data_IF_117869322416
#
_entry.id   IF_117869322416
#
_cell.length_a   1.000
_cell.length_b   1.000
_cell.length_c   1.000
_cell.angle_alpha   90.00
_cell.angle_beta   90.00
_cell.angle_gamma   90.00
#
_symmetry.space_group_name_H-M   'P 1'
#
loop_
_entity.id
_entity.type
_entity.pdbx_description
1 polymer ?
#
# COMPACT_ATOMS: atom_id res chain seq x y z
N UNK A 1 -26.92 -1.76 -16.27
CA UNK A 1 -26.90 -1.06 -15.49
C UNK A 1 -25.54 -1.36 -15.15
N UNK A 2 -24.48 -0.68 -14.30
CA UNK A 2 -22.94 -1.33 -14.11
C UNK A 2 -23.68 -2.15 -12.75
N UNK A 3 -23.19 -2.55 -12.13
CA UNK A 3 -23.06 -3.40 -11.10
C UNK A 3 -22.35 -2.93 -9.73
N UNK A 4 -22.88 -2.59 -8.54
CA UNK A 4 -22.67 -2.02 -7.69
C UNK A 4 -22.11 -2.69 -6.34
N UNK A 5 -20.73 -2.63 -6.17
CA UNK A 5 -20.14 -3.44 -5.22
C UNK A 5 -20.30 -2.76 -3.90
N UNK A 6 -20.73 -2.84 -2.58
CA UNK A 6 -21.16 -2.58 -1.83
C UNK A 6 -20.51 -3.07 -0.61
N UNK A 7 -20.50 -2.11 0.89
CA UNK A 7 -19.50 -1.95 2.38
C UNK A 7 -19.98 -3.34 2.33
N UNK A 8 -18.54 -4.43 2.67
CA UNK A 8 -19.44 -5.92 3.62
C UNK A 8 -20.06 -5.63 4.03
N UNK A 9 -19.73 -4.85 5.50
CA UNK A 9 -21.00 -4.43 6.39
C UNK A 9 -22.48 -3.78 6.01
N UNK A 10 -22.57 -3.56 4.95
CA UNK A 10 -23.78 -3.23 4.33
C UNK A 10 -24.66 -4.44 3.41
N UNK A 11 -24.10 -5.64 3.52
CA UNK A 11 -24.53 -6.82 2.69
C UNK A 11 -25.59 -7.59 3.35
N UNK A 12 -26.52 -8.06 3.00
CA UNK A 12 -27.71 -9.09 3.15
C UNK A 12 -27.33 -10.21 3.48
N UNK A 13 -27.95 -11.07 4.48
CA UNK A 13 -27.76 -12.31 4.87
C UNK A 13 -27.50 -12.93 3.58
N UNK A 14 -28.25 -13.11 2.34
CA UNK A 14 -28.19 -13.23 0.63
C UNK A 14 -27.67 -13.18 0.15
N UNK A 15 -26.69 -11.85 -0.03
CA UNK A 15 -26.01 -11.49 -0.96
C UNK A 15 -24.49 -11.90 -0.11
N UNK A 16 -24.10 -12.02 1.16
CA UNK A 16 -22.59 -12.56 1.25
C UNK A 16 -22.63 -13.67 1.57
N UNK A 17 -24.01 -14.97 1.19
CA UNK A 17 -23.43 -16.15 1.11
C UNK A 17 -23.88 -16.63 -0.33
N UNK A 18 -24.64 -15.96 -0.93
CA UNK A 18 -24.55 -15.95 -2.35
C UNK A 18 -22.66 -15.79 -2.96
N UNK A 19 -21.75 -14.67 -2.16
CA UNK A 19 -20.22 -14.26 -2.73
C UNK A 19 -19.63 -15.64 -1.79
N UNK A 20 -19.77 -15.77 -0.79
CA UNK A 20 -18.95 -17.32 -0.36
C UNK A 20 -19.13 -18.49 -0.85
N UNK A 21 -20.85 -19.11 -1.63
CA UNK A 21 -20.70 -20.11 -2.57
C UNK A 21 -20.06 -19.85 -3.82
N UNK A 22 -19.97 -18.62 -4.35
CA UNK A 22 -19.13 -18.70 -5.48
C UNK A 22 -17.09 -18.22 -5.16
N UNK A 23 -16.70 -18.21 -3.82
CA UNK A 23 -15.47 -18.38 -3.65
C UNK A 23 -15.78 -20.07 -3.08
N UNK A 24 -16.19 -20.49 -2.61
CA UNK A 24 -16.54 -22.14 -2.62
C UNK A 24 -16.24 -22.99 -3.97
N UNK A 25 -16.76 -22.81 -4.89
CA UNK A 25 -16.84 -23.00 -5.91
C UNK A 25 -15.16 -22.84 -6.64
N UNK A 26 -15.17 -21.79 -7.05
CA UNK A 26 -13.48 -20.96 -7.43
C UNK A 26 -12.67 -22.40 -6.20
N UNK A 27 -12.86 -22.34 -5.26
CA UNK A 27 -12.07 -23.49 -4.23
C UNK A 27 -12.05 -24.72 -4.80
N UNK A 28 -12.91 -25.38 -5.01
CA UNK A 28 -13.55 -26.85 -5.68
C UNK A 28 -13.04 -27.13 -6.75
N UNK A 29 -13.16 -26.01 -7.35
CA UNK A 29 -12.10 -25.80 -8.91
C UNK A 29 -10.77 -26.20 -8.23
N UNK A 30 -9.93 -25.28 -7.44
CA UNK A 30 -9.10 -25.63 -6.70
C UNK A 30 -8.40 -26.92 -6.53
N UNK A 31 -9.60 -27.63 -6.04
CA UNK A 31 -8.94 -28.89 -5.22
C UNK A 31 -9.20 -29.53 -6.00
N UNK A 32 -9.42 -29.62 -7.48
CA UNK A 32 -9.59 -30.65 -8.45
C UNK A 32 -8.68 -30.26 -9.49
N UNK A 33 -8.47 -29.43 -9.62
CA UNK A 33 -6.98 -28.77 -10.57
C UNK A 33 -6.27 -27.40 -9.68
N UNK A 34 -5.39 -27.06 -9.50
CA UNK A 34 -4.70 -25.75 -8.57
C UNK A 34 -4.62 -25.00 -9.77
N UNK A 35 -3.98 -25.65 -11.06
CA UNK A 35 -3.55 -24.48 -12.34
C UNK A 35 -4.71 -24.48 -13.08
N UNK A 36 -6.22 -24.67 -12.62
CA UNK A 36 -7.24 -24.27 -12.87
C UNK A 36 -7.23 -22.59 -13.09
N UNK A 37 -7.57 -21.53 -14.21
CA UNK A 37 -7.33 -20.45 -14.03
C UNK A 37 -8.77 -19.79 -13.57
N UNK A 38 -9.76 -20.73 -13.64
CA UNK A 38 -10.96 -20.52 -12.52
C UNK A 38 -10.91 -20.75 -11.59
N UNK A 39 -9.94 -21.04 -11.03
CA UNK A 39 -9.89 -21.67 -9.70
C UNK A 39 -9.43 -20.74 -8.41
N UNK A 40 -9.94 -20.57 -7.07
CA UNK A 40 -9.48 -19.34 -6.21
C UNK A 40 -7.80 -20.04 -6.05
N UNK A 41 -6.87 -20.90 -6.21
CA UNK A 41 -5.50 -20.90 -6.28
C UNK A 41 -4.91 -20.35 -6.97
N UNK A 42 -5.49 -20.71 -8.60
CA UNK A 42 -4.83 -19.70 -9.65
C UNK A 42 -5.05 -18.08 -9.73
N UNK A 43 -5.86 -17.98 -9.20
CA UNK A 43 -6.63 -16.35 -8.55
C UNK A 43 -5.39 -15.64 -7.94
N UNK A 44 -5.38 -16.41 -6.57
CA UNK A 44 -4.27 -16.32 -5.35
C UNK A 44 -2.97 -16.36 -5.90
N UNK A 45 -2.56 -17.36 -7.01
CA UNK A 45 -1.06 -16.64 -7.51
C UNK A 45 -0.73 -16.05 -8.63
N UNK A 46 -1.86 -15.59 -9.29
CA UNK A 46 -1.35 -14.32 -10.11
C UNK A 46 -1.07 -12.75 -9.23
N UNK A 47 -2.07 -12.96 -8.02
CA UNK A 47 -0.74 -11.64 -7.05
C UNK A 47 0.24 -12.45 -6.37
N UNK A 48 0.21 -13.86 -5.95
CA UNK A 48 1.07 -14.30 -4.92
C UNK A 48 2.62 -14.24 -5.97
N UNK A 49 2.77 -14.34 -7.13
CA UNK A 49 3.41 -14.60 -8.06
C UNK A 49 3.67 -16.12 -8.35
N UNK A 50 3.72 -16.49 -9.72
CA UNK A 50 4.48 -18.18 -10.14
C UNK A 50 4.96 -18.08 -11.21
N UNK A 51 5.27 -19.06 -11.70
CA UNK A 51 6.13 -19.38 -13.03
C UNK A 51 4.82 -19.93 -14.42
N UNK A 52 4.54 -19.21 -15.31
CA UNK A 52 3.68 -19.72 -16.02
C UNK A 52 4.22 -21.52 -16.96
N UNK A 53 3.49 -22.09 -17.91
CA UNK A 53 3.93 -23.04 -18.06
C UNK A 53 4.83 -22.52 -19.70
N UNK A 54 4.79 -21.75 -19.91
CA UNK A 54 6.17 -20.89 -20.92
C UNK A 54 7.34 -20.44 -20.20
N UNK A 55 7.69 -20.79 -19.05
CA UNK A 55 8.50 -20.22 -17.93
C UNK A 55 8.67 -18.88 -17.87
N UNK A 56 7.45 -18.13 -18.29
CA UNK A 56 7.35 -16.44 -17.32
C UNK A 56 6.79 -16.32 -16.39
N UNK A 57 7.81 -15.89 -15.40
CA UNK A 57 7.47 -15.18 -14.65
C UNK A 57 6.36 -14.50 -14.65
N UNK A 58 5.21 -14.81 -13.78
CA UNK A 58 3.84 -13.56 -13.42
C UNK A 58 3.88 -13.10 -12.49
N UNK A 59 3.94 -12.12 -12.19
CA UNK A 59 4.06 -11.30 -10.74
C UNK A 59 3.21 -9.90 -11.17
N UNK A 60 2.02 -9.80 -9.70
CA UNK A 60 1.71 -8.37 -9.30
C UNK A 60 2.60 -7.97 -9.57
N UNK A 61 2.04 -6.07 -9.53
CA UNK A 61 2.52 -4.68 -10.05
C UNK A 61 2.92 -4.56 -8.63
N UNK A 62 3.56 -4.06 -8.38
CA UNK A 62 4.11 -3.21 -6.74
C UNK A 62 4.94 -2.26 -7.13
N UNK A 63 5.39 -0.97 -6.30
CA UNK A 63 6.21 -0.02 -6.45
C UNK A 63 5.93 0.46 -7.94
N UNK A 64 5.51 0.76 -8.26
CA UNK A 64 5.13 1.32 -9.20
C UNK A 64 3.81 2.12 -9.88
N UNK A 65 3.74 2.59 -11.21
CA UNK A 65 2.54 3.43 -11.48
C UNK A 65 1.34 2.11 -11.81
N UNK A 66 1.91 1.31 -11.91
CA UNK A 66 0.46 0.07 -12.55
C UNK A 66 0.45 -0.64 -11.25
N UNK A 67 0.42 -0.07 -9.86
CA UNK A 67 0.15 -1.02 -9.20
C UNK A 67 -1.87 -0.82 -9.16
N UNK A 68 -2.30 0.55 -9.11
CA UNK A 68 -3.69 0.80 -9.23
C UNK A 68 -4.40 -0.11 -10.12
N UNK A 69 -4.12 0.11 -11.36
CA UNK A 69 -4.82 -0.61 -12.61
C UNK A 69 -4.19 -1.79 -12.61
N UNK A 70 -3.36 -2.19 -11.98
CA UNK A 70 -2.71 -4.19 -12.00
C UNK A 70 -4.03 -4.43 -10.98
N UNK A 71 -4.46 -4.08 -9.84
CA UNK A 71 -5.14 -4.83 -8.74
C UNK A 71 -6.78 -4.23 -9.07
N UNK A 72 -6.81 -3.62 -10.28
CA UNK A 72 -8.58 -3.25 -10.65
C UNK A 72 -8.81 -4.65 -11.85
N UNK A 73 -7.69 -4.56 -12.33
CA UNK A 73 -7.65 -5.32 -13.42
C UNK A 73 -8.36 -7.16 -12.70
N UNK A 74 -7.23 -7.39 -11.82
CA UNK A 74 -7.32 -8.42 -11.12
C UNK A 74 -8.84 -8.34 -10.11
N UNK A 75 -9.15 -7.57 -9.17
CA UNK A 75 -10.78 -7.58 -9.04
C UNK A 75 -11.83 -7.86 -10.36
N UNK A 76 -11.08 -7.21 -11.22
CA UNK A 76 -12.58 -7.18 -12.27
C UNK A 76 -12.57 -8.85 -12.70
N UNK A 77 -11.85 -9.18 -13.13
CA UNK A 77 -11.70 -10.47 -13.42
C UNK A 77 -11.88 -11.73 -12.89
N UNK A 78 -11.19 -11.34 -11.65
CA UNK A 78 -12.02 -12.68 -10.16
C UNK A 78 -13.22 -12.19 -10.29
N UNK A 79 -14.14 -11.08 -10.19
CA UNK A 79 -15.19 -10.56 -9.87
C UNK A 79 -16.60 -11.48 -10.82
N UNK A 80 -15.56 -11.37 -12.51
CA UNK A 80 -16.42 -12.26 -13.61
C UNK A 80 -16.35 -13.79 -13.62
N UNK A 81 -15.18 -14.25 -12.92
CA UNK A 81 -15.36 -15.39 -12.33
C UNK A 81 -16.50 -15.82 -11.38
N UNK A 82 -16.44 -15.13 -10.17
CA UNK A 82 -17.50 -15.61 -9.21
C UNK A 82 -18.85 -15.65 -9.79
N UNK A 83 -19.06 -14.46 -10.70
CA UNK A 83 -20.64 -14.33 -11.66
C UNK A 83 -20.75 -15.46 -12.41
N UNK A 84 -19.29 -15.73 -12.83
CA UNK A 84 -19.75 -17.19 -13.41
C UNK A 84 -19.69 -18.48 -12.99
N UNK A 85 -19.45 -18.41 -11.70
CA UNK A 85 -19.09 -20.18 -10.51
C UNK A 85 -20.54 -20.69 -10.90
N UNK A 86 -21.62 -20.10 -10.68
CA UNK A 86 -23.02 -20.83 -10.85
C UNK A 86 -24.16 -19.29 -11.32
N UNK A 87 -24.29 -19.09 -12.37
CA UNK A 87 -24.98 -17.77 -13.08
C UNK A 87 -26.41 -17.46 -12.44
N UNK A 88 -27.23 -18.35 -12.30
CA UNK A 88 -28.24 -18.37 -11.55
C UNK A 88 -28.78 -17.74 -10.30
N UNK A 89 -27.50 -18.44 -9.90
CA UNK A 89 -27.79 -17.60 -7.95
C UNK A 89 -26.35 -16.65 -8.33
N UNK A 90 -25.24 -16.66 -8.87
CA UNK A 90 -24.18 -15.74 -8.56
C UNK A 90 -24.02 -14.76 -10.20
N UNK A 91 -24.59 -14.38 -10.64
CA UNK A 91 -24.49 -13.47 -11.89
C UNK A 91 -24.76 -12.15 -11.41
N UNK A 92 -25.13 -12.01 -10.20
CA UNK A 92 -25.25 -10.61 -9.50
C UNK A 92 -24.25 -10.09 -8.49
N UNK A 93 -23.57 -11.36 -7.99
CA UNK A 93 -22.14 -11.44 -7.01
C UNK A 93 -21.59 -10.09 -7.25
N UNK A 94 -21.28 -9.58 -6.56
CA UNK A 94 -20.06 -8.20 -6.72
C UNK A 94 -19.22 -8.49 -5.70
N UNK A 95 -17.75 -7.99 -5.55
CA UNK A 95 -16.87 -8.39 -4.10
C UNK A 95 -16.93 -6.91 -3.84
N UNK A 96 -17.12 -7.07 -2.29
CA UNK A 96 -17.81 -6.55 -1.11
C UNK A 96 -16.29 -5.40 -0.77
N UNK A 97 -16.49 -4.21 -0.44
CA UNK A 97 -15.27 -3.51 -0.30
C UNK A 97 -15.12 -3.63 1.48
N UNK A 98 -14.34 -3.28 1.99
CA UNK A 98 -13.92 -3.22 3.53
C UNK A 98 -13.93 -1.52 3.69
N UNK A 99 -14.58 -1.04 4.26
CA UNK A 99 -14.71 0.70 4.76
C UNK A 99 -13.87 0.72 6.11
N UNK A 100 -12.81 0.73 5.91
CA UNK A 100 -11.21 0.81 6.91
C UNK A 100 -11.63 2.14 7.43
N UNK A 101 -11.85 3.33 6.98
CA UNK A 101 -11.89 4.77 7.21
C UNK A 101 -13.07 5.35 8.54
N UNK A 102 -14.03 4.91 8.68
CA UNK A 102 -15.08 5.23 9.83
C UNK A 102 -15.10 3.89 10.84
N UNK A 103 -16.39 3.88 11.68
CA UNK A 103 -16.34 3.40 12.79
C UNK A 103 -16.21 1.92 12.68
N UNK A 104 -14.92 1.53 13.61
CA UNK A 104 -14.63 0.02 13.24
C UNK A 104 -15.66 -0.69 14.03
N UNK A 105 -16.48 -1.92 13.77
CA UNK A 105 -17.21 -2.36 14.65
C UNK A 105 -16.60 -2.67 16.00
N UNK A 106 -17.08 -2.87 17.17
CA UNK A 106 -16.69 -3.52 18.53
C UNK A 106 -15.51 -4.70 17.90
N UNK A 107 -15.45 -5.18 17.25
CA UNK A 107 -14.53 -5.72 16.52
C UNK A 107 -13.23 -5.45 15.84
N UNK A 108 -11.84 -5.87 15.34
CA UNK A 108 -10.97 -5.18 14.46
C UNK A 108 -11.68 -5.77 12.83
N UNK A 109 -12.14 -6.56 12.98
CA UNK A 109 -12.54 -6.78 11.65
C UNK A 109 -14.30 -6.83 11.37
N UNK A 110 -14.70 -6.88 9.98
CA UNK A 110 -16.32 -7.02 9.98
C UNK A 110 -16.58 -8.55 10.10
N UNK A 111 -17.59 -8.08 10.91
CA UNK A 111 -18.28 -9.82 11.41
C UNK A 111 -18.18 -10.91 10.38
N UNK A 112 -18.52 -10.01 9.12
CA UNK A 112 -19.11 -11.64 7.47
C UNK A 112 -17.55 -12.43 7.39
N UNK A 113 -16.14 -12.08 8.05
CA UNK A 113 -14.77 -12.71 8.28
C UNK A 113 -14.89 -13.75 9.18
N UNK A 114 -16.23 -13.93 10.33
CA UNK A 114 -16.19 -14.98 11.11
C UNK A 114 -17.06 -16.02 10.23
N UNK A 115 -17.57 -15.97 8.98
CA UNK A 115 -18.11 -17.47 8.82
C UNK A 115 -17.40 -17.54 7.69
N UNK A 116 -17.86 -19.33 8.00
CA UNK A 116 -17.05 -19.94 6.98
C UNK A 116 -16.97 -19.84 5.73
N UNK A 117 -15.68 -20.12 5.08
CA UNK A 117 -15.75 -19.50 3.83
C UNK A 117 -14.95 -17.95 3.45
N UNK A 118 -15.23 -17.14 4.49
CA UNK A 118 -14.23 -15.94 5.17
C UNK A 118 -13.39 -15.94 5.73
N UNK A 119 -13.43 -16.91 6.93
CA UNK A 119 -12.47 -16.74 8.18
C UNK A 119 -10.58 -17.41 7.82
N UNK A 120 -10.03 -16.70 7.91
CA UNK A 120 -8.46 -16.77 7.78
C UNK A 120 -7.67 -16.19 9.21
N UNK A 121 -6.48 -17.18 9.65
CA UNK A 121 -6.03 -16.56 10.81
C UNK A 121 -5.68 -14.82 10.31
N UNK A 122 -5.58 -14.22 11.59
CA UNK A 122 -4.99 -12.56 10.89
C UNK A 122 -5.01 -12.06 12.98
N UNK A 123 -3.89 -10.91 13.15
CA UNK A 123 -3.43 -10.22 14.00
C UNK A 123 -4.48 -10.00 14.94
N UNK A 124 -4.43 -10.35 16.32
CA UNK A 124 -5.06 -10.15 17.36
C UNK A 124 -4.42 -8.92 17.97
N UNK A 125 -3.53 -8.71 17.44
CA UNK A 125 -2.55 -7.29 18.55
C UNK A 125 -3.11 -5.73 18.06
N UNK A 126 -3.73 -5.22 19.26
CA UNK A 126 -4.15 -3.39 18.66
C UNK A 126 -3.31 -2.67 17.81
N UNK A 127 -3.59 -2.67 16.89
CA UNK A 127 -3.23 -1.61 15.74
C UNK A 127 -4.23 -0.30 15.25
N UNK A 128 -3.36 0.64 15.38
CA UNK A 128 -3.80 2.10 14.45
C UNK A 128 -4.25 2.24 13.16
N UNK A 129 -5.02 2.37 13.01
CA UNK A 129 -5.61 2.74 11.44
C UNK A 129 -4.85 3.84 10.62
N UNK A 130 -4.49 3.94 9.25
CA UNK A 130 -3.53 4.82 8.69
C UNK A 130 -4.03 5.95 8.91
N UNK A 131 -3.66 6.92 9.80
CA UNK A 131 -4.25 8.34 9.79
C UNK A 131 -4.16 9.12 8.88
N UNK A 132 -3.54 8.83 7.29
CA UNK A 132 -3.50 9.82 6.59
C UNK A 132 -4.44 9.27 4.89
N UNK A 133 -5.25 8.12 5.71
CA UNK A 133 -5.97 7.36 4.25
C UNK A 133 -6.42 8.51 3.66
N UNK A 134 -7.25 9.29 4.68
CA UNK A 134 -8.57 10.36 4.08
C UNK A 134 -7.71 11.91 3.39
N UNK A 135 -6.81 12.07 4.05
CA UNK A 135 -5.75 13.05 3.20
C UNK A 135 -5.55 12.75 1.85
N UNK A 136 -4.81 11.93 1.91
CA UNK A 136 -4.49 11.47 0.51
C UNK A 136 -5.14 11.11 -0.42
N UNK A 137 -6.06 10.88 -0.38
CA UNK A 137 -7.68 10.56 -1.24
C UNK A 137 -8.13 12.19 -1.46
N UNK A 138 -8.02 12.78 -0.59
CA UNK A 138 -8.95 14.46 -0.45
C UNK A 138 -8.02 15.77 -0.85
N UNK A 139 -7.02 15.03 -0.80
CA UNK A 139 -5.81 16.41 -0.95
C UNK A 139 -4.21 16.20 -1.95
N UNK A 140 -4.32 14.79 -2.36
CA UNK A 140 -3.17 14.62 -3.19
C UNK A 140 -4.08 15.21 -4.38
N UNK A 141 -2.99 15.71 -5.76
CA UNK A 141 -3.66 16.24 -6.76
C UNK A 141 -2.72 15.62 -8.26
N UNK A 142 -1.32 15.24 -7.78
CA UNK A 142 -0.58 14.90 -8.65
C UNK A 142 -1.02 12.88 -8.76
N UNK A 143 -0.89 12.70 -9.81
CA UNK A 143 -0.86 11.38 -10.57
C UNK A 143 -0.32 10.70 -10.12
N UNK A 144 0.89 10.57 -10.17
CA UNK A 144 2.13 10.58 -9.84
C UNK A 144 2.42 10.32 -8.27
N UNK A 145 2.49 11.27 -7.71
CA UNK A 145 2.36 10.92 -6.34
C UNK A 145 0.95 10.56 -5.50
N UNK A 146 -0.33 9.96 -6.35
CA UNK A 146 -1.32 9.58 -5.38
C UNK A 146 -1.12 7.86 -5.75
N UNK A 147 -0.60 7.54 -7.03
CA UNK A 147 -0.64 6.15 -7.81
C UNK A 147 0.67 5.66 -8.21
N UNK A 148 2.08 6.26 -8.18
CA UNK A 148 2.96 5.69 -8.17
C UNK A 148 3.87 6.49 -9.27
N UNK A 149 5.08 5.86 -9.91
CA UNK A 149 6.36 6.20 -10.63
C UNK A 149 6.28 5.41 -12.00
N UNK A 150 6.54 5.71 -13.27
CA UNK A 150 7.16 4.59 -13.84
C UNK A 150 8.13 3.71 -13.62
N UNK A 151 8.08 2.31 -14.15
CA UNK A 151 9.33 1.52 -13.28
C UNK A 151 10.62 2.27 -14.43
N UNK A 152 11.69 2.67 -13.30
CA UNK A 152 12.77 3.00 -13.81
C UNK A 152 13.07 4.50 -13.60
N UNK A 153 11.91 4.85 -12.87
CA UNK A 153 11.98 6.69 -12.83
C UNK A 153 12.64 7.38 -11.68
N UNK A 154 13.31 7.99 -11.59
CA UNK A 154 14.46 8.40 -10.63
C UNK A 154 13.80 9.32 -9.80
N UNK A 155 12.49 9.76 -9.91
CA UNK A 155 12.08 10.58 -8.92
C UNK A 155 11.27 9.50 -7.94
N UNK A 156 10.99 8.76 -8.40
CA UNK A 156 10.18 7.64 -7.39
C UNK A 156 9.61 6.19 -7.59
N UNK A 157 9.20 5.67 -6.48
CA UNK A 157 8.24 4.51 -7.07
C UNK A 157 7.40 4.12 -6.57
N UNK A 158 6.73 3.54 -5.36
CA UNK A 158 5.60 4.03 -5.16
C UNK A 158 4.74 5.15 -4.73
N UNK A 159 3.37 5.22 -5.27
CA UNK A 159 2.72 5.79 -4.64
C UNK A 159 2.28 6.22 -3.38
N UNK A 160 1.41 7.19 -2.69
CA UNK A 160 1.50 7.73 -1.24
C UNK A 160 0.21 6.30 -0.93
N UNK A 161 -0.34 6.23 -1.90
CA UNK A 161 -1.66 5.07 -1.32
C UNK A 161 -1.08 3.69 -1.45
N UNK A 162 -0.44 3.23 -1.92
CA UNK A 162 0.54 2.28 -1.60
C UNK A 162 1.41 2.21 -0.60
N UNK A 163 2.62 2.75 -0.93
CA UNK A 163 3.10 3.41 0.46
C UNK A 163 3.10 3.30 1.63
N UNK A 164 1.55 4.07 1.85
CA UNK A 164 1.29 4.53 3.03
C UNK A 164 0.16 3.67 3.72
N UNK A 165 -0.96 3.89 3.26
CA UNK A 165 -2.08 3.18 4.10
C UNK A 165 -1.93 1.82 3.20
N UNK A 166 -2.00 1.14 2.43
CA UNK A 166 -1.97 0.30 2.26
C UNK A 166 -1.11 -1.22 2.43
N UNK A 167 0.25 -0.82 2.65
CA UNK A 167 1.53 -1.17 3.30
C UNK A 167 1.04 -1.77 4.50
N UNK A 168 0.54 -0.51 5.13
CA UNK A 168 0.19 -0.60 6.90
C UNK A 168 -0.92 -1.65 6.85
N UNK A 169 -1.56 -1.45 6.22
CA UNK A 169 -2.63 -2.31 6.32
C UNK A 169 -2.76 -3.98 6.47
N UNK A 170 -1.75 -4.14 5.86
CA UNK A 170 -1.32 -5.31 5.15
C UNK A 170 -0.71 -5.96 6.41
N UNK A 171 0.82 -5.28 6.62
CA UNK A 171 1.67 -6.08 7.31
C UNK A 171 0.98 -5.70 8.76
N UNK A 172 1.26 -4.45 9.58
CA UNK A 172 0.98 -3.60 10.63
C UNK A 172 -1.06 -3.81 11.12
N UNK A 173 -1.84 -3.57 10.47
CA UNK A 173 -3.02 -3.78 10.97
C UNK A 173 -3.66 -5.54 10.84
N UNK A 174 -4.00 -5.88 9.87
CA UNK A 174 -4.54 -6.98 9.34
C UNK A 174 -3.61 -8.39 9.58
N UNK A 175 -2.27 -8.43 9.06
CA UNK A 175 -1.40 -9.37 9.52
C UNK A 175 -1.92 -10.87 8.99
N UNK A 176 -1.03 -11.97 9.54
CA UNK A 176 -1.23 -13.50 8.87
C UNK A 176 -0.63 -13.12 7.47
N UNK A 177 -1.55 -14.44 6.62
CA UNK A 177 -1.45 -14.04 5.38
C UNK A 177 -1.46 -12.82 4.42
N UNK A 178 -2.03 -11.97 5.22
CA UNK A 178 -1.92 -10.30 4.27
C UNK A 178 -0.93 -9.91 5.13
N UNK A 179 0.34 -10.17 5.36
CA UNK A 179 1.64 -9.57 5.81
C UNK A 179 3.06 -10.48 5.11
N UNK A 180 2.14 -10.90 4.35
CA UNK A 180 3.43 -11.82 3.25
C UNK A 180 2.89 -11.63 1.66
N UNK A 181 3.61 -10.71 0.86
CA UNK A 181 2.97 -10.58 -0.48
C UNK A 181 2.68 -11.54 -1.38
N UNK A 182 3.52 -12.77 -1.28
CA UNK A 182 3.54 -13.96 -1.77
C UNK A 182 2.44 -15.17 -1.19
N UNK A 183 1.43 -14.50 -0.03
CA UNK A 183 0.46 -15.19 0.21
C UNK A 183 -0.80 -14.19 0.51
N UNK A 184 -0.91 -13.25 0.81
CA UNK A 184 -1.83 -12.55 0.71
C UNK A 184 -3.53 -12.45 0.13
N UNK A 185 -3.58 -12.82 -1.21
CA UNK A 185 -4.36 -12.94 -1.67
C UNK A 185 -4.93 -14.58 -1.57
N UNK A 186 -4.35 -15.75 -0.35
CA UNK A 186 -5.07 -16.59 0.15
C UNK A 186 -5.83 -16.50 1.02
N UNK A 187 -6.02 -14.94 1.87
CA UNK A 187 -6.58 -14.58 2.57
C UNK A 187 -8.22 -13.81 1.73
N UNK A 188 -9.45 -14.16 2.21
CA UNK A 188 -10.45 -13.78 1.65
C UNK A 188 -10.89 -12.48 1.70
N UNK A 189 -10.13 -11.89 2.87
CA UNK A 189 -10.07 -10.10 2.86
C UNK A 189 -9.15 -9.45 2.17
N UNK A 190 -8.21 -9.89 1.33
CA UNK A 190 -7.91 -9.01 0.14
C UNK A 190 -8.30 -9.06 -0.92
N UNK A 191 -9.13 -9.32 -1.23
CA UNK A 191 -10.42 -8.61 -2.29
C UNK A 191 -11.00 -7.82 -1.93
N UNK A 192 -11.44 -7.88 -0.29
CA UNK A 192 -12.64 -6.69 0.21
C UNK A 192 -12.01 -5.60 0.32
N UNK A 193 -10.68 -5.65 0.88
CA UNK A 193 -8.87 -4.96 1.23
C UNK A 193 -9.01 -3.81 -0.38
N UNK A 194 -8.53 -4.78 -1.20
CA UNK A 194 -8.47 -4.07 -2.55
C UNK A 194 -9.65 -3.65 -3.50
N UNK A 195 -10.59 -4.18 -2.82
CA UNK A 195 -11.37 -3.59 -3.01
C UNK A 195 -11.88 -1.71 -2.83
N UNK A 196 -11.52 -1.44 -1.80
CA UNK A 196 -11.42 -0.55 -1.34
C UNK A 196 -10.47 0.44 -1.44
N UNK A 197 -8.82 -0.33 -1.59
CA UNK A 197 -7.88 0.87 -2.00
C UNK A 197 -8.56 1.21 -3.87
N UNK A 198 -9.11 0.03 -4.78
CA UNK A 198 -9.77 0.54 -5.85
C UNK A 198 -10.87 1.51 -6.05
N UNK A 199 -12.05 1.64 -4.73
CA UNK A 199 -12.92 2.71 -4.19
C UNK A 199 -12.25 4.02 -4.14
N UNK A 200 -11.34 4.71 -3.30
CA UNK A 200 -10.44 5.59 -2.88
C UNK A 200 -9.72 5.99 -4.16
N UNK A 201 -9.02 5.04 -5.25
CA UNK A 201 -8.62 5.41 -6.59
C UNK A 201 -9.76 6.24 -7.28
N UNK A 202 -11.08 5.29 -7.25
CA UNK A 202 -12.36 6.11 -7.87
C UNK A 202 -12.63 7.58 -7.70
N UNK A 203 -12.65 7.52 -6.45
CA UNK A 203 -12.83 8.79 -5.82
C UNK A 203 -12.12 10.12 -5.84
N UNK A 204 -10.47 9.37 -6.04
CA UNK A 204 -9.72 10.65 -6.33
C UNK A 204 -9.21 10.74 -7.64
N UNK A 205 -10.04 10.27 -8.55
CA UNK A 205 -10.09 10.12 -9.57
C UNK A 205 -11.52 11.51 -10.05
N UNK A 206 -12.87 10.87 -9.70
CA UNK A 206 -13.88 11.87 -9.48
C UNK A 206 -13.62 13.43 -9.12
N UNK A 207 -12.23 13.27 -8.13
CA UNK A 207 -12.11 14.90 -7.57
C UNK A 207 -10.95 15.33 -8.57
N UNK A 208 -10.26 14.86 -9.26
CA UNK A 208 -8.89 15.29 -10.02
C UNK A 208 -8.95 15.32 -11.69
N UNK A 209 -10.20 14.68 -11.81
CA UNK A 209 -10.82 15.03 -13.56
C UNK A 209 -9.83 13.54 -14.48
N UNK A 210 -9.89 12.71 -13.55
CA UNK A 210 -8.67 11.45 -14.17
C UNK A 210 -7.75 12.08 -15.07
N UNK A 211 -6.65 12.41 -14.48
CA UNK A 211 -5.19 12.17 -15.79
C UNK A 211 -5.04 11.51 -16.21
N UNK A 212 -4.72 11.36 -17.34
CA UNK A 212 -4.18 10.77 -17.67
C UNK A 212 -3.01 9.51 -16.61
N UNK A 213 -3.37 7.75 -16.59
CA UNK A 213 -2.31 7.41 -16.17
C UNK A 213 -1.01 7.29 -17.17
N UNK A 214 -0.17 7.03 -16.27
CA UNK A 214 1.36 7.16 -16.65
C UNK A 214 1.46 5.65 -17.59
N UNK A 215 2.21 5.66 -18.33
CA UNK A 215 1.98 4.20 -19.09
C UNK A 215 0.75 3.42 -19.87
N UNK A 216 -0.32 3.97 -20.37
CA UNK A 216 -1.06 3.74 -20.84
C UNK A 216 -1.13 2.68 -21.74
N UNK A 217 -0.29 2.42 -22.53
CA UNK A 217 -0.52 1.58 -24.12
C UNK A 217 0.17 0.31 -23.10
N UNK A 218 0.37 -0.29 -21.83
CA UNK A 218 1.41 -1.07 -21.74
C UNK A 218 0.32 -2.46 -20.86
N UNK A 219 0.85 -3.48 -21.50
CA UNK A 219 0.63 -4.40 -21.15
C UNK A 219 0.26 -4.86 -19.56
N UNK A 220 -0.87 -5.74 -18.46
CA UNK A 220 -0.78 -5.71 -17.45
C UNK A 220 -0.31 -7.02 -16.96
N UNK A 221 0.73 -8.06 -16.48
CA UNK A 221 1.48 -8.90 -16.59
C UNK A 221 0.04 -9.73 -15.88
N UNK A 222 0.11 -10.80 -16.07
CA UNK A 222 -0.95 -12.14 -15.68
C UNK A 222 -1.90 -11.78 -16.58
N UNK A 223 -2.39 -10.95 -17.35
CA UNK A 223 -3.99 -10.23 -18.16
C UNK A 223 -3.35 -10.42 -19.59
N UNK A 224 -2.04 -10.46 -20.47
CA UNK A 224 -2.04 -10.71 -21.72
C UNK A 224 -2.69 -11.49 -22.57
N UNK A 225 -3.48 -12.38 -22.03
CA UNK A 225 -4.62 -13.14 -22.95
C UNK A 225 -6.03 -12.24 -23.00
N UNK A 226 -6.06 -11.82 -21.76
CA UNK A 226 -7.82 -11.43 -21.16
C UNK A 226 -7.82 -10.23 -22.67
N UNK A 227 -9.51 -10.15 -22.44
CA UNK A 227 -9.79 -8.79 -23.80
C UNK A 227 -9.23 -7.61 -23.35
N UNK A 228 -9.07 -7.14 -22.14
CA UNK A 228 -8.75 -5.45 -21.79
C UNK A 228 -7.46 -6.37 -20.60
N UNK A 229 -6.31 -5.84 -21.55
CA UNK A 229 -5.27 -5.84 -20.84
C UNK A 229 -3.72 -5.27 -21.18
N UNK A 230 -4.73 -3.84 -21.18
CA UNK A 230 -3.43 -3.07 -21.27
C UNK A 230 -4.25 -1.27 -19.93
N UNK A 231 -3.32 -0.87 -19.39
CA UNK A 231 -3.39 -0.15 -18.18
C UNK A 231 -4.35 0.84 -18.60
N UNK A 232 -4.92 1.76 -19.89
CA UNK A 232 -5.88 2.84 -19.91
C UNK A 232 -6.94 2.09 -20.23
N UNK A 233 -7.20 0.74 -20.57
CA UNK A 233 -8.40 -0.14 -20.43
C UNK A 233 -9.12 -0.16 -18.90
N UNK A 234 -8.63 -0.03 -17.99
CA UNK A 234 -8.58 -0.12 -16.40
C UNK A 234 -8.60 1.28 -15.87
N UNK A 235 -9.07 2.19 -16.72
CA UNK A 235 -9.17 3.82 -16.11
C UNK A 235 -10.51 4.06 -15.00
N UNK A 236 -11.46 3.77 -15.51
CA UNK A 236 -12.58 3.97 -15.21
C UNK A 236 -13.40 2.80 -14.87
N UNK A 237 -14.05 2.78 -13.69
CA UNK A 237 -14.86 1.74 -13.14
C UNK A 237 -16.31 1.32 -14.14
N UNK A 238 -16.60 2.41 -14.63
CA UNK A 238 -18.07 2.48 -15.60
C UNK A 238 -17.86 1.56 -16.94
N UNK A 239 -16.39 1.60 -17.65
CA UNK A 239 -16.16 1.34 -18.44
C UNK A 239 -15.64 -0.20 -18.35
N UNK A 240 -15.93 -0.56 -17.19
CA UNK A 240 -15.35 -2.19 -16.52
C UNK A 240 -17.26 -2.94 -16.05
N UNK A 241 -18.43 -2.42 -16.57
CA UNK A 241 -19.82 -2.35 -15.88
C UNK A 241 -19.76 -2.52 -14.21
N UNK A 242 -19.16 -1.63 -13.45
CA UNK A 242 -18.96 -1.82 -12.27
C UNK A 242 -18.98 -0.15 -10.98
N UNK A 243 -19.54 0.16 -10.50
CA UNK A 243 -19.24 1.28 -9.49
C UNK A 243 -19.06 1.09 -8.52
N UNK A 244 -19.20 2.21 -7.21
CA UNK A 244 -19.70 1.54 -5.92
C UNK A 244 -20.24 2.21 -5.19
N UNK A 245 -21.23 1.50 -4.55
CA UNK A 245 -21.92 2.28 -3.40
C UNK A 245 -21.71 3.09 -2.34
N UNK A 246 -21.88 4.21 -2.26
CA UNK A 246 -21.03 5.11 -1.30
C UNK A 246 -21.93 5.18 0.06
N UNK A 247 -22.02 4.47 1.41
CA UNK A 247 -22.23 4.45 2.95
C UNK A 247 -22.32 6.09 3.10
N UNK A 248 -23.27 6.71 3.75
CA UNK A 248 -23.22 7.88 4.53
C UNK A 248 -22.00 7.76 5.46
N UNK A 249 -21.54 7.16 5.74
CA UNK A 249 -19.97 7.64 6.33
C UNK A 249 -19.18 7.60 5.38
N UNK A 250 -19.21 7.26 4.44
CA UNK A 250 -18.14 7.72 3.07
C UNK A 250 -18.17 8.72 2.53
N UNK A 251 -19.37 9.19 2.79
CA UNK A 251 -20.05 10.45 1.98
C UNK A 251 -19.77 11.32 2.85
N UNK A 252 -19.69 11.23 4.40
CA UNK A 252 -19.18 12.45 5.26
C UNK A 252 -17.82 12.25 4.99
N UNK A 253 -17.15 11.28 5.19
CA UNK A 253 -15.68 11.70 5.21
C UNK A 253 -15.46 12.04 3.90
N UNK A 254 -15.51 11.81 2.71
CA UNK A 254 -15.24 12.29 1.19
C UNK A 254 -15.90 13.92 1.36
N UNK A 255 -17.08 13.83 2.18
CA UNK A 255 -17.67 15.19 2.14
C UNK A 255 -17.08 16.01 3.14
N UNK A 256 -15.95 15.94 3.41
CA UNK A 256 -15.13 17.02 4.33
C UNK A 256 -14.81 18.16 3.72
N UNK A 257 -14.82 19.26 4.48
CA UNK A 257 -15.06 20.31 3.82
C UNK A 257 -13.31 20.50 2.64
N UNK A 258 -13.35 21.49 1.86
CA UNK A 258 -11.96 21.71 1.98
C UNK A 258 -11.19 22.43 2.45
N UNK A 259 -9.73 21.70 2.43
CA UNK A 259 -8.50 22.89 2.88
C UNK A 259 -8.26 24.01 1.95
N UNK A 260 -8.51 24.93 1.66
CA UNK A 260 -8.49 26.39 0.60
C UNK A 260 -7.51 26.21 -0.76
N UNK A 261 -8.41 26.18 -1.44
CA UNK A 261 -7.97 25.42 -2.55
C UNK A 261 -6.62 25.68 -3.25
N UNK A 262 -6.20 24.69 -3.32
CA UNK A 262 -4.75 24.80 -3.85
C UNK A 262 -5.17 25.21 -4.72
N UNK A 263 -3.67 26.57 -5.03
CA UNK A 263 -3.73 26.97 -6.32
C UNK A 263 -3.17 26.16 -7.88
N UNK A 264 -4.38 25.76 -9.01
CA UNK A 264 -4.09 25.28 -9.67
C UNK A 264 -3.39 24.08 -9.29
N UNK A 265 -3.80 22.96 -10.17
CA UNK A 265 -3.11 21.51 -10.17
C UNK A 265 -1.69 22.19 -10.33
N UNK A 266 -0.63 21.45 -8.78
CA UNK A 266 0.32 22.04 -8.76
C UNK A 266 1.21 21.62 -9.87
N UNK A 267 1.93 22.66 -10.38
CA UNK A 267 3.27 22.34 -11.58
C UNK A 267 3.67 21.04 -11.03
N UNK A 268 4.64 19.97 -11.91
CA UNK A 268 5.22 19.10 -11.89
C UNK A 268 6.63 19.38 -10.94
N UNK A 269 6.66 18.72 -10.18
CA UNK A 269 7.36 19.19 -8.69
C UNK A 269 8.93 19.16 -9.29
N UNK A 270 9.35 20.05 -9.56
CA UNK A 270 10.90 19.78 -10.15
C UNK A 270 12.08 20.42 -8.82
N UNK A 271 12.71 18.82 -9.15
CA UNK A 271 13.77 19.46 -7.82
C UNK A 271 14.78 20.11 -8.34
N UNK A 272 15.37 21.07 -7.45
CA UNK A 272 15.84 22.22 -7.51
C UNK A 272 17.34 22.45 -6.80
N UNK A 273 17.19 21.37 -5.56
CA UNK A 273 18.22 21.27 -4.78
C UNK A 273 18.41 20.11 -4.16
N UNK A 274 19.39 19.12 -3.92
CA UNK A 274 19.39 18.57 -2.49
C UNK A 274 20.64 18.78 -1.85
N UNK A 275 21.18 17.91 -0.45
CA UNK A 275 21.31 18.19 0.30
C UNK A 275 21.26 17.08 1.11
N UNK A 276 22.87 16.21 1.79
CA UNK A 276 22.88 15.00 2.30
C UNK A 276 22.88 15.70 3.86
N UNK A 277 22.27 14.74 4.73
CA UNK A 277 21.91 14.97 6.03
C UNK A 277 22.74 13.95 7.02
N UNK A 278 23.25 14.32 8.00
CA UNK A 278 24.28 13.61 9.01
C UNK A 278 23.65 13.32 10.61
N UNK A 279 24.13 12.33 11.26
CA UNK A 279 23.69 12.49 12.47
C UNK A 279 24.17 13.26 13.28
N UNK A 280 23.06 13.88 14.55
CA UNK A 280 23.39 15.10 15.59
C UNK A 280 24.89 14.47 16.78
N UNK A 281 25.09 13.20 16.29
CA UNK A 281 26.02 12.90 17.90
C UNK A 281 27.18 12.60 16.70
N UNK A 282 27.41 13.24 15.07
CA UNK A 282 28.43 13.09 14.92
C UNK A 282 29.05 11.39 13.67
N UNK A 283 28.07 10.78 14.79
CA UNK A 283 28.46 9.13 13.92
C UNK A 283 28.29 9.43 12.18
N UNK A 284 29.11 8.63 11.28
CA UNK A 284 28.90 8.80 10.10
C UNK A 284 28.32 7.76 9.27
N UNK A 285 27.67 6.55 10.56
CA UNK A 285 26.97 5.51 9.82
C UNK A 285 25.71 5.64 10.65
N UNK A 286 24.32 5.93 10.05
CA UNK A 286 23.30 6.23 9.79
C UNK A 286 22.56 5.03 10.20
N UNK A 287 22.55 3.97 9.31
CA UNK A 287 22.29 2.72 9.42
C UNK A 287 22.50 1.71 10.42
N UNK A 288 24.01 1.87 11.11
CA UNK A 288 24.97 1.67 12.25
C UNK A 288 23.59 1.78 13.72
N UNK A 289 23.43 3.20 13.27
CA UNK A 289 23.05 4.13 14.87
C UNK A 289 21.85 3.50 14.77
N UNK A 290 20.75 3.38 13.71
CA UNK A 290 19.77 3.18 13.68
C UNK A 290 19.73 1.32 14.21
N UNK A 291 20.21 0.74 13.42
CA UNK A 291 20.25 -0.85 13.94
C UNK A 291 20.48 -0.89 15.60
N UNK A 292 21.68 -0.14 16.28
CA UNK A 292 21.72 -0.40 17.60
C UNK A 292 20.72 0.70 18.27
N UNK A 293 19.99 1.34 18.04
CA UNK A 293 18.97 2.22 18.82
C UNK A 293 17.58 1.74 18.54
N UNK A 294 17.49 1.41 17.55
CA UNK A 294 15.74 1.09 16.74
C UNK A 294 15.41 3.38 16.27
N UNK A 295 16.39 4.35 16.57
CA UNK A 295 15.89 5.10 16.38
C UNK A 295 16.90 6.26 15.85
N UNK A 296 17.11 7.09 15.03
CA UNK A 296 18.50 7.84 14.49
C UNK A 296 17.91 9.30 14.16
N UNK A 297 18.55 10.34 14.51
CA UNK A 297 18.22 11.61 14.89
C UNK A 297 19.16 12.91 14.02
N UNK A 298 18.91 13.41 12.81
CA UNK A 298 19.87 13.83 11.74
C UNK A 298 18.79 15.22 11.91
N UNK A 299 20.36 16.19 11.73
CA UNK A 299 20.23 17.46 11.93
C UNK A 299 20.15 17.87 10.78
N UNK A 300 18.84 19.07 10.63
CA UNK A 300 18.30 19.59 9.70
C UNK A 300 17.95 20.84 9.69
N UNK A 301 18.95 21.46 8.38
CA UNK A 301 18.63 23.17 8.26
C UNK A 301 17.91 23.25 7.93
N UNK A 302 16.48 23.85 8.21
CA UNK A 302 15.91 24.15 6.77
C UNK A 302 16.58 25.64 5.76
N UNK A 303 16.13 25.35 4.47
CA UNK A 303 16.54 26.04 3.21
C UNK A 303 15.95 27.34 3.28
N UNK A 304 15.54 28.13 2.53
CA UNK A 304 15.17 28.91 2.30
C UNK A 304 13.71 28.47 0.92
N UNK A 305 12.58 28.25 1.65
CA UNK A 305 11.99 26.72 1.35
C UNK A 305 10.36 28.56 1.06
N UNK A 306 10.30 29.46 0.60
CA UNK A 306 9.05 30.19 0.30
C UNK A 306 8.50 29.64 -0.92
N UNK A 307 7.34 29.37 -1.10
CA UNK A 307 6.82 28.67 -2.29
C UNK A 307 7.42 26.86 -2.74
N UNK A 308 8.51 26.80 -2.12
CA UNK A 308 8.76 25.13 -2.43
C UNK A 308 8.64 24.06 -1.48
N UNK A 309 8.40 23.20 -1.83
CA UNK A 309 8.24 21.40 -1.41
C UNK A 309 9.32 21.37 -0.98
N UNK A 310 9.13 20.46 0.29
CA UNK A 310 10.70 19.98 0.78
C UNK A 310 10.42 18.69 1.31
N UNK A 311 11.50 17.58 0.53
CA UNK A 311 11.18 16.09 1.53
C UNK A 311 12.90 15.57 1.56
N UNK A 312 12.73 14.64 2.58
CA UNK A 312 13.69 13.64 3.09
C UNK A 312 13.51 12.38 2.56
N UNK A 313 14.49 12.27 1.16
CA UNK A 313 14.82 10.97 0.59
C UNK A 313 15.50 10.25 1.42
N UNK A 314 15.12 8.80 1.74
CA UNK A 314 15.85 7.38 1.89
C UNK A 314 16.32 7.10 0.06
N UNK A 315 18.01 6.78 0.28
CA UNK A 315 18.40 6.50 -1.04
C UNK A 315 18.49 4.73 -0.85
N UNK A 316 18.16 4.17 -2.20
CA UNK A 316 18.52 2.36 -2.38
C UNK A 316 17.79 1.85 -0.73
N UNK A 317 17.22 2.65 -0.25
CA UNK A 317 16.23 1.48 1.06
C UNK A 317 15.94 -0.25 0.52
N UNK A 318 16.95 -0.88 1.10
CA UNK A 318 16.74 -2.32 0.84
C UNK A 318 15.75 -2.57 1.28
N UNK A 319 14.79 -3.79 0.56
CA UNK A 319 14.12 -4.59 0.50
C UNK A 319 14.52 -5.65 2.04
N UNK A 320 13.66 -5.94 2.75
CA UNK A 320 14.13 -6.98 3.87
C UNK A 320 13.79 -8.17 3.15
N UNK A 321 14.53 -9.15 4.15
CA UNK A 321 14.18 -10.83 3.59
C UNK A 321 13.96 -11.57 4.74
N UNK A 322 13.70 -11.53 6.02
CA UNK A 322 13.28 -11.76 7.25
C UNK A 322 12.24 -11.59 8.00
N UNK A 323 12.20 -10.35 8.01
CA UNK A 323 10.65 -9.55 8.60
C UNK A 323 10.77 -8.11 7.73
N UNK A 324 9.22 -7.65 7.83
CA UNK A 324 8.61 -6.85 7.49
C UNK A 324 8.68 -5.82 8.36
N UNK A 325 9.22 -4.52 7.93
CA UNK A 325 8.88 -3.32 8.59
C UNK A 325 8.75 -1.95 8.54
N UNK A 326 8.56 -0.90 9.16
CA UNK A 326 8.08 0.29 9.25
C UNK A 326 8.98 1.32 9.24
N UNK A 327 9.62 2.49 8.76
CA UNK A 327 10.15 3.49 9.67
C UNK A 327 8.99 4.64 9.02
N UNK A 328 8.94 4.72 10.79
CA UNK A 328 8.19 6.46 10.83
C UNK A 328 9.43 7.51 11.07
N UNK A 329 8.63 8.78 10.09
CA UNK A 329 9.72 9.95 10.37
C UNK A 329 8.79 10.90 10.74
N UNK A 330 9.61 11.85 11.75
CA UNK A 330 8.77 12.77 13.09
C UNK A 330 10.07 14.30 12.30
N UNK A 331 9.50 15.22 11.90
CA UNK A 331 10.04 16.75 12.11
C UNK A 331 9.89 17.64 13.23
N UNK A 332 11.18 17.64 14.28
CA UNK A 332 10.49 18.01 15.76
C UNK A 332 12.13 19.18 15.62
N UNK A 333 11.95 20.24 16.68
CA UNK A 333 12.69 21.81 16.95
C UNK A 333 13.81 20.59 17.78
N UNK A 334 15.32 20.77 17.89
CA UNK A 334 15.88 20.53 18.58
C UNK A 334 16.31 20.47 19.97
N UNK A 335 15.47 21.26 20.55
CA UNK A 335 14.89 21.17 22.34
C UNK A 335 13.75 20.84 22.30
N UNK A 336 13.12 20.06 21.39
CA UNK A 336 11.95 19.22 22.30
C UNK A 336 12.13 17.59 21.89
N UNK A 337 11.97 17.43 23.27
CA UNK A 337 12.16 16.02 23.40
C UNK A 337 11.95 14.95 22.67
N UNK A 338 11.89 13.72 21.55
CA UNK A 338 11.79 12.69 21.26
C UNK A 338 10.62 11.90 21.37
N UNK A 339 9.34 11.75 21.58
CA UNK A 339 8.25 10.68 22.33
C UNK A 339 7.31 10.79 21.47
N UNK A 340 7.48 9.53 20.29
CA UNK A 340 7.00 9.38 19.34
C UNK A 340 5.12 8.19 19.88
N UNK A 341 5.43 8.51 21.15
CA UNK A 341 4.19 7.29 21.28
C UNK A 341 3.17 8.27 22.25
N UNK A 342 3.45 10.11 22.39
CA UNK A 342 2.74 11.09 22.64
C UNK A 342 1.59 11.20 21.53
N UNK A 343 0.47 11.13 21.63
CA UNK A 343 -0.05 11.08 20.63
C UNK A 343 -0.48 12.88 20.25
N UNK A 344 -0.02 14.17 20.78
CA UNK A 344 0.72 15.16 20.48
C UNK A 344 1.70 15.86 20.00
N UNK A 345 2.46 15.30 20.23
CA UNK A 345 3.98 15.03 19.77
C UNK A 345 3.73 14.14 18.23
N UNK A 346 3.63 13.04 18.18
CA UNK A 346 3.40 11.84 16.77
C UNK A 346 2.18 13.11 15.70
N UNK A 347 1.19 13.85 16.28
CA UNK A 347 0.31 14.33 15.24
C UNK A 347 1.18 15.57 14.95
N UNK A 348 1.70 15.94 15.50
CA UNK A 348 2.31 17.84 15.89
C UNK A 348 3.62 17.52 14.47
N UNK A 349 4.28 16.78 15.19
CA UNK A 349 5.62 16.45 14.71
C UNK A 349 6.12 14.89 13.41
N UNK A 350 4.73 14.03 13.46
CA UNK A 350 4.80 13.11 12.48
C UNK A 350 4.91 13.29 10.63
N UNK A 351 5.75 13.34 10.12
CA UNK A 351 6.25 13.56 8.65
C UNK A 351 5.87 12.32 8.20
N UNK A 352 4.88 11.79 7.99
CA UNK A 352 4.57 10.29 7.67
C UNK A 352 5.75 9.01 7.95
N UNK A 353 5.46 7.70 7.37
CA UNK A 353 6.11 6.90 7.84
C UNK A 353 6.17 6.01 6.18
N UNK A 354 7.02 4.74 6.00
CA UNK A 354 7.54 3.97 4.94
C UNK A 354 6.98 2.47 5.31
N UNK A 355 6.13 1.59 5.37
CA UNK A 355 5.85 0.33 5.59
C UNK A 355 6.90 -0.54 4.37
N UNK A 356 8.02 -1.37 4.50
CA UNK A 356 8.22 -2.02 4.00
C UNK A 356 8.02 -3.57 3.89
N UNK A 357 7.25 -4.31 2.71
CA UNK A 357 7.34 -5.82 3.26
C UNK A 357 8.87 -6.95 3.18
N UNK A 358 8.51 -7.81 3.49
CA UNK A 358 9.75 -8.83 3.45
C UNK A 358 9.43 -9.66 1.82
N UNK A 359 10.91 -9.35 1.48
CA UNK A 359 10.70 -9.76 -0.01
C UNK A 359 10.12 -11.45 -0.41
N UNK A 360 10.00 -11.99 -1.21
CA UNK A 360 9.95 -13.13 -1.48
C UNK A 360 11.20 -14.06 -1.66
N UNK A 361 10.78 -14.99 -0.69
CA UNK A 361 11.67 -16.27 -0.98
C UNK A 361 11.36 -16.84 -2.09
N UNK A 362 11.99 -17.20 -2.99
CA UNK A 362 11.76 -18.61 -3.83
C UNK A 362 11.56 -19.90 -3.23
N UNK A 363 10.26 -20.22 -3.07
CA UNK A 363 9.81 -21.64 -2.81
C UNK A 363 10.50 -22.32 -3.86
N UNK A 364 11.62 -22.49 -4.16
CA UNK A 364 11.93 -24.06 -4.93
C UNK A 364 11.45 -25.66 -4.49
N UNK A 365 9.98 -26.16 -4.83
CA UNK A 365 9.55 -27.63 -4.31
C UNK A 365 10.23 -28.22 -5.96
N UNK A 366 11.39 -28.93 -5.82
CA UNK A 366 11.65 -29.57 -6.62
C UNK A 366 11.92 -29.52 -8.19
N UNK A 367 13.29 -29.43 -8.55
CA UNK A 367 14.28 -29.80 -9.56
C UNK A 367 15.20 -28.92 -9.94
N UNK A 368 15.95 -29.81 -9.29
CA UNK A 368 17.77 -29.59 -10.59
C UNK A 368 17.94 -28.08 -10.14
N UNK A 369 19.08 -27.64 -9.81
CA UNK A 369 20.03 -26.65 -9.81
C UNK A 369 20.53 -26.65 -11.22
N UNK A 370 19.88 -25.12 -11.88
CA UNK A 370 20.68 -24.33 -12.64
C UNK A 370 20.26 -22.79 -12.52
N UNK A 371 21.59 -22.17 -12.44
CA UNK A 371 21.33 -20.75 -12.36
C UNK A 371 21.28 -20.37 -10.48
N UNK A 372 22.24 -20.16 -10.18
CA UNK A 372 23.15 -19.64 -9.16
C UNK A 372 22.14 -18.71 -8.06
N UNK A 373 22.30 -18.58 -6.69
CA UNK A 373 21.78 -17.81 -5.67
C UNK A 373 22.67 -16.26 -6.45
N UNK A 374 21.58 -15.52 -7.09
CA UNK A 374 21.11 -13.97 -6.96
C UNK A 374 20.48 -13.58 -5.83
N UNK A 375 20.92 -13.03 -4.61
CA UNK A 375 20.45 -12.39 -3.69
C UNK A 375 20.10 -11.35 -4.59
N UNK A 376 18.82 -10.43 -4.37
CA UNK A 376 17.77 -9.66 -5.64
C UNK A 376 18.38 -8.62 -4.46
N UNK A 377 19.57 -8.06 -4.62
CA UNK A 377 19.53 -6.74 -3.77
C UNK A 377 18.76 -5.60 -4.31
N UNK A 378 17.48 -5.73 -3.85
CA UNK A 378 16.47 -4.97 -4.51
C UNK A 378 16.19 -3.85 -3.53
N UNK A 379 16.60 -2.59 -3.84
CA UNK A 379 15.91 -1.58 -2.91
C UNK A 379 14.94 -0.20 -3.83
N UNK A 380 14.42 0.32 -2.86
CA UNK A 380 13.84 1.70 -3.33
C UNK A 380 14.23 2.80 -2.91
N UNK A 381 13.63 3.85 -3.21
CA UNK A 381 13.60 4.97 -3.01
C UNK A 381 12.28 5.75 -1.94
N UNK A 382 12.33 5.74 -0.98
CA UNK A 382 11.45 6.28 0.42
C UNK A 382 11.56 7.84 0.43
N UNK A 383 10.25 8.77 0.59
CA UNK A 383 10.64 10.19 0.49
C UNK A 383 9.51 10.24 1.84
N UNK A 384 9.58 11.47 2.42
CA UNK A 384 8.98 11.80 3.30
C UNK A 384 8.52 13.00 3.25
N UNK A 385 7.35 13.65 3.08
CA UNK A 385 6.90 15.20 3.12
C UNK A 385 7.35 15.96 4.26
N UNK A 386 7.89 16.88 4.25
CA UNK A 386 8.68 17.50 5.67
C UNK A 386 7.85 18.36 5.41
N UNK A 387 7.10 19.16 3.93
CA UNK A 387 6.28 20.63 4.01
C UNK A 387 5.42 20.93 5.24
N UNK A 388 4.28 20.22 5.56
CA UNK A 388 3.35 20.31 5.88
C UNK A 388 4.05 20.45 7.79
N UNK A 389 5.14 19.75 7.50
CA UNK A 389 5.14 20.01 9.04
C UNK A 389 6.20 21.06 10.02
N UNK A 390 7.07 21.50 8.52
CA UNK A 390 7.37 23.26 8.06
C UNK A 390 6.59 24.12 8.54
N UNK A 391 5.45 24.23 7.94
CA UNK A 391 4.52 24.86 7.61
C UNK A 391 3.78 25.16 9.33
N UNK A 392 3.55 24.03 9.86
CA UNK A 392 2.59 24.56 11.05
C UNK A 392 3.54 24.75 12.25
N UNK A 393 4.76 24.73 12.36
CA UNK A 393 6.26 25.07 12.91
C UNK A 393 6.60 26.15 13.00
N UNK A 394 6.38 26.99 11.50
CA UNK A 394 6.69 28.53 10.99
C UNK A 394 7.96 28.75 11.47
N UNK A 395 8.80 27.51 11.33
CA UNK A 395 10.37 27.72 11.12
C UNK A 395 11.30 27.80 9.94
N UNK A 396 11.43 29.23 9.77
CA UNK A 396 12.14 29.72 8.90
C UNK A 396 13.81 29.98 9.79
N UNK A 397 14.48 29.29 9.54
CA UNK A 397 15.74 29.45 10.71
C UNK A 397 16.16 28.47 11.83
N UNK A 398 14.83 27.47 12.02
CA UNK A 398 15.24 26.90 13.53
C UNK A 398 16.40 25.67 12.92
N UNK A 399 16.97 25.11 13.82
CA UNK A 399 18.00 23.72 14.02
C UNK A 399 16.59 22.84 14.34
N UNK A 400 16.50 22.35 13.41
CA UNK A 400 15.54 20.94 13.46
C UNK A 400 15.96 19.39 13.59
N UNK A 401 15.36 18.78 13.72
CA UNK A 401 15.77 16.98 14.04
C UNK A 401 14.97 16.41 13.05
N UNK A 402 15.78 15.33 12.80
CA UNK A 402 14.56 14.42 11.64
C UNK A 402 15.18 13.23 11.85
N UNK A 403 13.60 12.46 12.77
CA UNK A 403 13.99 11.66 13.09
C UNK A 403 13.21 10.10 12.41
N UNK A 404 14.34 9.45 12.10
CA UNK A 404 13.78 8.05 12.09
C UNK A 404 13.20 7.03 13.13
N UNK A 405 12.19 6.58 13.14
CA UNK A 405 12.03 5.26 14.16
C UNK A 405 12.13 3.77 13.54
N UNK A 406 12.61 2.84 14.17
CA UNK A 406 12.11 1.38 13.33
C UNK A 406 11.33 1.11 13.91
N UNK A 407 9.85 0.16 13.83
CA UNK A 407 8.91 -0.24 14.03
C UNK A 407 8.72 -1.55 13.47
N UNK A 408 9.03 -3.24 13.83
CA UNK A 408 8.93 -4.70 13.88
C UNK A 408 7.40 -4.56 13.33
N UNK A 409 7.27 -5.25 12.18
CA UNK A 409 5.96 -5.65 11.92
C UNK A 409 5.45 -6.96 13.04
N UNK A 410 4.37 -7.11 13.41
CA UNK A 410 4.06 -8.01 13.79
C UNK A 410 4.24 -9.67 13.38
N UNK A 411 4.27 -10.90 14.02
CA UNK A 411 4.31 -12.09 13.70
C UNK A 411 3.25 -12.15 12.64
N UNK A 412 3.23 -13.09 11.71
CA UNK A 412 2.49 -14.48 11.66
C UNK A 412 0.97 -14.72 12.51
N UNK A 413 1.56 -14.56 13.64
CA UNK A 413 0.95 -15.12 15.05
C UNK A 413 0.08 -14.08 15.54
N UNK A 414 0.87 -13.05 15.53
CA UNK A 414 0.30 -11.99 15.99
C UNK A 414 0.79 -11.63 17.63
N UNK A 415 1.95 -12.12 17.76
CA UNK A 415 3.36 -11.62 18.78
C UNK A 415 4.60 -11.17 18.44
N UNK A 416 4.86 -10.57 19.07
CA UNK A 416 6.21 -9.82 18.58
C UNK A 416 7.22 -11.22 18.26
N UNK A 417 8.24 -10.75 17.41
CA UNK A 417 9.04 -11.58 16.55
C UNK A 417 9.99 -12.13 17.31
N UNK A 418 10.15 -13.20 17.51
CA UNK A 418 11.20 -13.89 18.92
C UNK A 418 11.98 -14.98 17.92
N UNK A 419 13.32 -14.87 18.44
CA UNK A 419 14.43 -13.95 18.61
C UNK A 419 15.30 -13.50 17.81
N UNK A 420 15.35 -12.13 16.66
CA UNK A 420 16.03 -11.74 16.60
C UNK A 420 15.16 -10.17 15.73
N UNK A 421 15.05 -8.64 16.50
CA UNK A 421 14.79 -7.91 15.58
C UNK A 421 15.17 -7.68 14.30
N UNK A 422 13.62 -7.60 13.39
CA UNK A 422 14.49 -7.36 11.85
C UNK A 422 15.27 -6.05 11.57
N UNK A 423 16.00 -5.44 12.55
CA UNK A 423 16.68 -4.12 12.70
C UNK A 423 17.85 -4.54 11.54
N UNK A 424 18.79 -5.39 11.61
CA UNK A 424 20.03 -6.16 10.98
C UNK A 424 19.65 -5.75 9.63
N UNK A 425 18.18 -5.95 8.80
CA UNK A 425 18.29 -5.64 7.97
C UNK A 425 17.93 -4.26 7.37
N UNK A 426 17.73 -3.40 8.03
CA UNK A 426 17.48 -2.69 7.81
C UNK A 426 18.90 -1.89 7.30
N UNK A 427 18.92 -1.31 6.15
CA UNK A 427 19.69 -1.10 5.04
C UNK A 427 19.69 -0.12 4.05
N UNK A 428 19.77 1.49 4.00
CA UNK A 428 19.99 2.24 3.00
C UNK A 428 21.16 3.77 2.82
N UNK A 429 21.45 3.58 1.62
CA UNK A 429 22.84 4.37 1.47
C UNK A 429 23.15 5.74 1.95
N UNK A 430 22.28 7.00 1.63
CA UNK A 430 22.23 8.07 2.44
C UNK A 430 20.66 8.77 2.90
N UNK A 431 20.30 9.38 3.43
CA UNK A 431 19.60 10.35 3.89
C UNK A 431 19.66 11.46 3.24
N UNK A 432 18.58 12.23 2.83
CA UNK A 432 19.31 13.62 1.87
C UNK A 432 17.80 14.53 2.18
N UNK A 433 18.04 15.57 2.23
CA UNK A 433 16.77 16.93 1.52
C UNK A 433 16.62 16.89 0.37
N UNK A 434 15.39 17.36 -0.02
CA UNK A 434 15.35 17.90 -1.29
C UNK A 434 14.50 18.88 -1.36
N UNK A 435 14.71 19.85 -2.55
CA UNK A 435 13.82 21.18 -2.04
C UNK A 435 12.87 21.32 -3.94
N UNK A 436 12.00 21.17 -3.96
CA UNK A 436 11.29 21.34 -5.20
C UNK A 436 10.25 22.78 -5.22
N UNK A 437 10.48 22.77 -6.51
CA UNK A 437 9.78 24.26 -7.39
C UNK A 437 8.31 23.84 -6.64
#
# INVERSE_FOLDING_TARGET
MPKVRKDINALTDAELDDYIHALDILRQRSEVNEADPAGYAFQAALHNGFVGPDGVAIRCEHNNDRFLPWHRAHLHYFEKLLQAADPPRTQNVTIPYWDWIGEQTPEKFPLAFKKPGLKAPRSSAAAALPPDTLEIVTTETDQKEFAGYPVGDLSGDDGRIEGGPHNRMHGFYIGGAMANPSAAAEDPIYFSFHAFIDLMWAEWQRRNGTPPLTSPDEVLQGFASQPKNKISEFTNTVDLDYEYEYTAQLKAAFGVPPAPPAPVPPAPLNLLATELLSPLDGNADIVGELRDKEVVQLGFKVPATSGKRLRVRLDELKVPTTGSYMLRAFLHPSGVPFQPDDGEFARRFGAGYVALWRAHRHMHDGHGDLHGDHDHNVSRTARFDVGRVLESLGADGADLVFTLQFIPAPSETGLPPHPLPPVDEVDFKDVRMEVYS
#
